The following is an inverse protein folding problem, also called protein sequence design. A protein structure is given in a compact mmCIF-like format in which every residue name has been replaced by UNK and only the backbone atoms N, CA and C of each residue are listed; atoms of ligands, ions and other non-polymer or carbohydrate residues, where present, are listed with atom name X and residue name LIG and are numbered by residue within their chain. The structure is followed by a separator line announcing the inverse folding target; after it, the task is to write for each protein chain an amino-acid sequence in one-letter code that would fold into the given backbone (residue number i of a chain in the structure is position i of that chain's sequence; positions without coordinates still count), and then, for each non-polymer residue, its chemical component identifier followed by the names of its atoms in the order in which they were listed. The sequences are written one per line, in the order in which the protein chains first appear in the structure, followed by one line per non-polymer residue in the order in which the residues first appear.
data_IF_150130629485
#
_entry.id   IF_150130629485
#
_cell.length_a   1.000
_cell.length_b   1.000
_cell.length_c   1.000
_cell.angle_alpha   90.00
_cell.angle_beta   90.00
_cell.angle_gamma   90.00
#
_symmetry.space_group_name_H-M   'P 1'
#
loop_
_entity.id
_entity.type
_entity.pdbx_description
1 polymer ?
#
# COMPACT_ATOMS: atom_id res chain seq x y z
N UNK A 1 14.01 3.18 3.94
CA UNK A 1 12.77 3.10 4.24
C UNK A 1 12.16 1.20 4.52
N UNK A 2 11.74 0.77 5.13
CA UNK A 2 11.29 -1.23 5.27
C UNK A 2 10.26 -0.76 5.52
N UNK A 3 9.30 -1.55 4.57
CA UNK A 3 7.38 -1.67 4.46
C UNK A 3 7.01 -3.11 4.39
N UNK A 4 6.18 -3.55 5.63
CA UNK A 4 6.08 -4.98 5.46
C UNK A 4 4.53 -5.34 4.76
N UNK A 5 5.23 -6.42 4.38
CA UNK A 5 4.35 -7.34 3.54
C UNK A 5 3.88 -8.29 3.61
N UNK A 6 2.20 -8.61 3.53
CA UNK A 6 1.93 -9.43 4.43
C UNK A 6 1.42 -10.36 2.91
N UNK A 7 1.43 -11.62 2.81
CA UNK A 7 0.49 -12.55 2.00
C UNK A 7 0.03 -13.62 1.92
N UNK A 8 -1.10 -14.20 1.68
CA UNK A 8 -1.70 -15.56 2.11
C UNK A 8 -2.41 -15.98 0.78
N UNK A 9 -2.18 -17.24 0.70
CA UNK A 9 -2.56 -18.09 -0.19
C UNK A 9 -4.27 -18.42 0.14
N UNK A 10 -5.40 -18.09 -1.32
CA UNK A 10 -6.76 -18.82 -0.69
C UNK A 10 -6.75 -20.11 -1.27
N UNK A 11 -6.72 -21.12 -1.08
CA UNK A 11 -6.70 -22.61 -1.89
C UNK A 11 -8.36 -22.46 -2.23
N UNK A 12 -9.81 -22.10 -1.99
CA UNK A 12 -10.88 -21.60 -2.54
C UNK A 12 -11.13 -20.98 -3.95
N UNK A 13 -10.49 -20.07 -3.72
CA UNK A 13 -10.53 -19.32 -4.83
C UNK A 13 -8.59 -18.90 -5.67
N UNK A 14 -8.19 -20.23 -5.36
CA UNK A 14 -6.79 -20.44 -5.59
C UNK A 14 -6.10 -18.81 -5.89
N UNK A 15 -6.00 -17.77 -5.10
CA UNK A 15 -5.53 -16.77 -5.59
C UNK A 15 -4.53 -16.37 -3.81
N UNK A 16 -3.46 -15.61 -4.51
CA UNK A 16 -2.77 -14.86 -3.95
C UNK A 16 -3.44 -13.45 -3.18
N UNK A 17 -3.44 -12.98 -2.49
CA UNK A 17 -3.29 -12.09 -1.86
C UNK A 17 -2.45 -11.61 -0.96
N UNK A 18 -2.42 -10.29 -1.15
CA UNK A 18 -1.36 -8.93 -0.33
C UNK A 18 -1.95 -7.65 0.78
N UNK A 19 -1.28 -7.42 1.38
CA UNK A 19 -1.81 -6.11 2.32
C UNK A 19 -0.87 -5.49 2.56
N UNK A 20 -0.62 -4.28 2.94
CA UNK A 20 0.32 -3.02 3.42
C UNK A 20 -0.03 -2.41 4.51
N UNK A 21 0.17 -2.71 5.43
CA UNK A 21 -1.34 -2.55 6.66
C UNK A 21 -0.62 -0.91 6.85
N UNK A 22 0.54 -0.71 6.96
CA UNK A 22 0.74 0.86 7.07
C UNK A 22 0.80 1.84 6.05
N UNK A 23 -0.22 1.23 5.12
CA UNK A 23 -0.24 2.47 3.58
C UNK A 23 -1.72 2.16 4.15
N UNK A 24 -2.59 0.95 4.50
CA UNK A 24 -3.85 0.84 4.13
C UNK A 24 -4.03 0.22 2.40
N UNK A 25 -3.16 -0.60 2.26
CA UNK A 25 -2.85 -1.43 0.66
C UNK A 25 -3.69 -3.07 1.02
N UNK A 26 -4.32 -3.17 0.29
CA UNK A 26 -5.28 -4.63 0.02
C UNK A 26 -5.27 -4.64 -1.29
N UNK A 27 -4.91 -5.93 -1.83
CA UNK A 27 -4.97 -6.70 -3.09
C UNK A 27 -4.61 -7.43 -3.44
N UNK A 28 -4.61 -8.23 -4.48
CA UNK A 28 -4.63 -9.72 -4.79
C UNK A 28 -4.35 -10.07 -6.34
N UNK A 29 -3.32 -11.14 -6.68
CA UNK A 29 -3.66 -12.14 -7.90
C UNK A 29 -3.38 -13.53 -8.32
N UNK A 30 -3.42 -13.97 -9.23
CA UNK A 30 -3.61 -15.60 -9.61
C UNK A 30 -2.05 -15.98 -8.86
N UNK A 31 -1.44 -15.74 -9.35
CA UNK A 31 0.06 -16.05 -9.03
C UNK A 31 0.68 -15.28 -7.39
N UNK A 32 1.47 -16.33 -7.04
CA UNK A 32 2.56 -15.05 -6.43
C UNK A 32 3.50 -14.25 -6.57
N UNK A 33 3.90 -14.21 -7.89
CA UNK A 33 4.66 -13.40 -8.19
C UNK A 33 4.33 -12.17 -9.03
N UNK A 34 2.87 -12.44 -9.15
CA UNK A 34 2.24 -11.31 -10.08
C UNK A 34 1.66 -10.41 -8.70
N UNK A 35 1.12 -11.18 -7.54
CA UNK A 35 1.34 -10.52 -6.08
C UNK A 35 2.10 -9.49 -5.60
N UNK A 36 3.44 -10.03 -5.94
CA UNK A 36 4.54 -9.16 -5.78
C UNK A 36 4.84 -8.31 -6.41
N UNK A 37 4.65 -8.39 -8.14
CA UNK A 37 4.48 -7.05 -9.02
C UNK A 37 3.26 -6.23 -8.43
N UNK A 38 1.82 -6.45 -8.43
CA UNK A 38 1.09 -6.04 -7.93
C UNK A 38 1.49 -4.69 -6.58
N UNK A 39 2.00 -5.24 -5.63
CA UNK A 39 2.06 -4.20 -4.70
C UNK A 39 3.37 -3.81 -4.99
N UNK A 40 4.16 -3.68 -5.37
CA UNK A 40 5.23 -2.61 -5.75
C UNK A 40 4.70 -1.21 -6.50
N UNK A 41 3.42 -1.70 -7.50
CA UNK A 41 2.72 -0.61 -8.08
C UNK A 41 2.29 0.03 -7.07
N UNK A 42 0.94 -0.76 -6.71
CA UNK A 42 0.43 0.03 -5.39
C UNK A 42 0.95 0.95 -4.67
N UNK A 43 2.07 0.34 -4.20
CA UNK A 43 3.20 1.14 -3.11
C UNK A 43 3.35 2.31 -3.62
N UNK A 44 3.95 2.38 -5.00
CA UNK A 44 4.26 3.06 -5.81
C UNK A 44 3.40 4.48 -6.52
N UNK A 45 1.74 3.76 -6.68
CA UNK A 45 0.82 4.71 -6.85
C UNK A 45 0.87 5.64 -5.48
N UNK A 46 0.58 4.84 -4.10
CA UNK A 46 0.23 5.03 -3.00
C UNK A 46 1.02 6.54 -2.55
N UNK A 47 2.24 6.36 -2.89
CA UNK A 47 3.97 7.38 -2.41
C UNK A 47 3.80 8.32 -2.95
N UNK A 48 3.57 8.34 -4.32
CA UNK A 48 3.64 9.14 -5.54
C UNK A 48 2.31 10.17 -5.28
N UNK A 49 1.09 10.05 -4.39
CA UNK A 49 0.66 10.72 -4.16
C UNK A 49 -0.44 11.21 -5.66
N UNK A 50 -1.81 11.24 -4.98
CA UNK A 50 -2.64 11.94 -6.14
C UNK A 50 -2.05 13.70 -5.48
N UNK A 51 -1.48 14.32 -6.56
CA UNK A 51 -1.39 15.83 -6.53
C UNK A 51 -3.03 16.06 -5.86
N UNK A 52 -2.48 17.56 -5.00
CA UNK A 52 -2.97 17.68 -4.09
C UNK A 52 -5.02 18.39 -3.89
N UNK A 53 -4.87 17.88 -5.63
CA UNK A 53 -6.44 18.54 -6.46
C UNK A 53 -7.91 17.43 -5.56
N UNK A 54 -7.42 15.80 -5.58
CA UNK A 54 -8.39 14.79 -5.38
C UNK A 54 -9.44 15.19 -3.47
N UNK A 55 -8.62 15.83 -3.19
CA UNK A 55 -9.37 16.41 -1.33
C UNK A 55 -10.31 16.95 -1.80
N UNK A 56 -11.27 16.78 -1.11
CA UNK A 56 -12.65 17.54 -1.40
C UNK A 56 -12.46 19.31 -0.81
N UNK A 57 -12.96 19.93 -1.91
CA UNK A 57 -12.35 21.37 -1.34
C UNK A 57 -12.72 22.16 0.15
N UNK A 58 -13.55 21.24 1.07
CA UNK A 58 -13.46 21.09 2.88
C UNK A 58 -12.29 20.23 3.37
N UNK A 59 -11.49 19.42 2.89
CA UNK A 59 -10.71 18.80 3.50
C UNK A 59 -9.72 19.97 3.76
N UNK A 60 -9.28 19.70 5.43
CA UNK A 60 -7.93 20.07 6.28
C UNK A 60 -7.19 18.59 5.95
N UNK A 61 -5.75 19.69 4.99
CA UNK A 61 -4.83 18.75 4.67
C UNK A 61 -3.38 18.91 5.72
N UNK A 62 -2.85 18.62 6.68
CA UNK A 62 -1.60 19.02 7.52
C UNK A 62 -0.77 17.67 7.41
N UNK A 63 0.12 18.36 6.82
CA UNK A 63 1.43 17.11 7.08
C UNK A 63 2.30 17.32 8.31
N UNK A 64 2.49 16.07 8.53
CA UNK A 64 3.64 16.04 10.15
C UNK A 64 5.15 15.69 9.64
N UNK A 65 5.85 16.34 9.77
CA UNK A 65 7.35 15.47 9.88
C UNK A 65 7.58 14.83 10.85
N UNK A 66 7.63 13.54 10.83
CA UNK A 66 8.02 12.76 11.66
C UNK A 66 9.63 12.41 11.52
N UNK A 67 10.17 12.68 12.48
CA UNK A 67 11.86 12.35 12.80
C UNK A 67 11.36 10.97 13.55
N UNK A 68 12.27 9.85 13.09
CA UNK A 68 12.19 8.56 13.76
C UNK A 68 13.64 8.70 14.65
N UNK A 69 13.72 8.76 16.37
CA UNK A 69 14.83 8.94 16.94
C UNK A 69 14.91 7.47 16.76
N UNK A 70 16.38 7.03 16.41
CA UNK A 70 17.17 5.88 16.29
C UNK A 70 17.73 5.54 17.95
N UNK A 71 16.74 4.50 18.59
CA UNK A 71 17.03 3.98 19.75
C UNK A 71 18.21 2.95 19.76
#
# INVERSE_FOLDING_TARGET
MKLRVEYAYDPESHNWSFRVPSLGIVGGAESREDAEKRVVDAVAFTLEGEDDASAPAQAEVRYLNVEIAAG
#
